data_IF_711786041478
#
_entry.id   IF_711786041478
#
_cell.length_a   1.000
_cell.length_b   1.000
_cell.length_c   1.000
_cell.angle_alpha   90.00
_cell.angle_beta   90.00
_cell.angle_gamma   90.00
#
_symmetry.space_group_name_H-M   'P 1'
#
loop_
_entity.id
_entity.type
_entity.pdbx_description
1 polymer ?
#
# COMPACT_ATOMS: atom_id res chain seq x y z
N UNK A 1 38.12 -3.05 -1.91
CA UNK A 1 37.40 -3.19 -2.90
C UNK A 1 37.49 -2.39 -3.81
N UNK A 2 37.63 -2.10 -5.19
CA UNK A 2 38.01 -1.32 -6.45
C UNK A 2 36.94 -0.30 -6.65
N UNK A 3 36.76 0.88 -6.77
CA UNK A 3 35.80 1.69 -6.64
C UNK A 3 35.10 1.49 -8.37
N UNK A 4 35.11 0.44 -9.14
CA UNK A 4 34.61 -0.10 -10.12
C UNK A 4 33.82 -1.00 -10.25
N UNK A 5 33.63 -2.14 -8.55
CA UNK A 5 33.38 -3.27 -8.30
C UNK A 5 31.00 -2.95 -8.73
N UNK A 6 30.95 -3.47 -10.14
CA UNK A 6 30.03 -3.68 -10.10
C UNK A 6 28.82 -5.07 -9.14
N UNK A 7 28.18 -4.68 -8.06
CA UNK A 7 27.64 -5.70 -7.64
C UNK A 7 26.21 -6.19 -8.07
N UNK A 8 25.84 -7.31 -7.79
CA UNK A 8 24.09 -7.30 -8.23
C UNK A 8 23.38 -7.31 -6.84
N UNK A 9 21.77 -7.18 -7.26
CA UNK A 9 21.41 -6.61 -7.06
C UNK A 9 20.10 -6.86 -6.25
N UNK A 10 19.00 -7.15 -4.92
CA UNK A 10 18.04 -7.61 -4.92
C UNK A 10 16.93 -7.24 -6.16
N UNK A 11 15.92 -7.83 -6.10
CA UNK A 11 14.84 -6.92 -7.04
C UNK A 11 13.95 -5.93 -5.54
N UNK A 12 13.55 -6.41 -4.65
CA UNK A 12 13.35 -5.76 -3.79
C UNK A 12 14.35 -4.05 -3.54
N UNK A 13 15.06 -4.03 -3.59
CA UNK A 13 16.45 -3.42 -3.14
C UNK A 13 15.94 -2.30 -4.59
N UNK A 14 16.35 -2.96 -5.77
CA UNK A 14 16.17 -2.19 -6.74
C UNK A 14 14.84 -1.41 -6.88
N UNK A 15 13.71 -2.22 -6.93
CA UNK A 15 12.04 -1.65 -6.91
C UNK A 15 12.07 -0.79 -5.83
N UNK A 16 12.20 -0.63 -4.89
CA UNK A 16 12.33 0.65 -3.99
C UNK A 16 13.22 2.09 -4.18
N UNK A 17 14.10 1.93 -5.24
CA UNK A 17 14.54 3.35 -6.45
C UNK A 17 13.34 3.36 -7.17
N UNK A 18 13.17 2.21 -8.23
CA UNK A 18 12.27 2.52 -10.02
C UNK A 18 11.07 2.10 -9.95
N UNK A 19 10.66 1.24 -9.12
CA UNK A 19 8.57 1.54 -9.01
C UNK A 19 7.89 2.46 -9.38
N UNK A 20 8.55 3.43 -8.62
CA UNK A 20 8.31 4.80 -8.68
C UNK A 20 8.52 5.68 -10.16
N UNK A 21 8.83 5.22 -10.80
CA UNK A 21 9.59 5.92 -12.53
C UNK A 21 9.12 4.93 -13.79
N UNK A 22 9.15 3.38 -13.19
CA UNK A 22 8.70 2.37 -14.66
C UNK A 22 7.63 2.86 -14.99
N UNK A 23 7.60 2.94 -16.56
CA UNK A 23 6.59 3.55 -17.30
C UNK A 23 5.56 1.97 -16.82
N UNK A 24 4.00 2.01 -16.93
CA UNK A 24 3.39 0.66 -16.72
C UNK A 24 4.01 -0.06 -17.91
N UNK A 25 3.83 -0.05 -19.12
CA UNK A 25 4.13 -0.73 -20.22
C UNK A 25 5.33 -1.37 -20.64
N UNK A 26 6.35 -0.93 -20.13
CA UNK A 26 7.68 -1.97 -19.59
C UNK A 26 7.57 -3.53 -19.66
N UNK A 27 6.61 -3.66 -19.05
CA UNK A 27 6.26 -5.27 -18.88
C UNK A 27 6.02 -5.56 -19.83
N UNK A 28 5.27 -4.94 -20.66
CA UNK A 28 4.39 -5.52 -21.96
C UNK A 28 5.68 -5.65 -22.99
N UNK A 29 6.73 -5.39 -22.70
CA UNK A 29 7.84 -5.44 -24.42
C UNK A 29 9.25 -6.15 -23.69
N UNK A 30 9.06 -6.62 -21.89
CA UNK A 30 10.10 -7.70 -21.40
C UNK A 30 10.46 -8.27 -20.17
N UNK A 31 11.12 -8.97 -19.82
CA UNK A 31 11.11 -8.86 -18.67
C UNK A 31 12.05 -8.84 -17.40
N UNK A 32 12.35 -8.16 -16.84
CA UNK A 32 13.40 -7.78 -16.02
C UNK A 32 13.67 -8.95 -15.15
N UNK A 33 15.01 -9.24 -15.27
CA UNK A 33 15.23 -10.84 -14.71
C UNK A 33 16.35 -10.77 -13.88
N UNK A 34 17.76 -9.23 -13.97
CA UNK A 34 19.08 -9.43 -13.17
C UNK A 34 18.89 -7.54 -12.68
N UNK A 35 19.36 -7.44 -11.75
CA UNK A 35 19.42 -6.14 -10.99
C UNK A 35 21.17 -5.33 -10.46
N UNK A 36 21.34 -4.81 -10.76
CA UNK A 36 23.03 -4.45 -10.82
C UNK A 36 23.26 -2.94 -10.03
N UNK A 37 24.13 -2.72 -9.10
CA UNK A 37 24.42 -1.78 -8.98
C UNK A 37 25.95 -0.99 -8.89
N UNK A 38 26.43 -0.08 -8.97
CA UNK A 38 27.79 0.94 -8.68
C UNK A 38 28.31 0.88 -7.40
N UNK A 39 29.06 1.23 -6.38
CA UNK A 39 29.43 1.26 -5.43
C UNK A 39 28.80 2.38 -5.02
N UNK A 40 28.10 2.45 -3.63
CA UNK A 40 27.42 3.16 -2.99
C UNK A 40 25.77 3.51 -3.76
N UNK A 41 25.61 2.72 -4.90
CA UNK A 41 24.32 2.81 -5.45
C UNK A 41 24.25 3.91 -6.70
N UNK A 42 25.50 4.78 -7.05
CA UNK A 42 25.11 5.78 -7.85
C UNK A 42 24.42 5.72 -9.11
N UNK A 43 24.51 4.47 -9.80
CA UNK A 43 24.38 3.63 -10.85
C UNK A 43 23.59 2.58 -10.49
N UNK A 44 22.88 2.72 -11.22
CA UNK A 44 21.72 0.65 -11.22
C UNK A 44 21.41 0.64 -12.47
N UNK A 45 21.48 -0.82 -12.60
CA UNK A 45 21.24 -1.88 -14.06
C UNK A 45 20.87 -2.54 -13.79
N UNK A 46 19.70 -2.72 -15.01
CA UNK A 46 18.46 -3.98 -15.29
C UNK A 46 19.14 -4.79 -16.67
N UNK A 47 19.28 -5.91 -16.17
CA UNK A 47 18.87 -6.73 -17.62
C UNK A 47 17.51 -7.28 -18.07
N UNK A 48 16.70 -7.15 -19.20
CA UNK A 48 16.07 -7.62 -20.35
C UNK A 48 15.61 -8.49 -20.98
N UNK A 49 14.57 -9.59 -20.75
CA UNK A 49 14.78 -10.46 -21.73
C UNK A 49 13.24 -9.85 -22.87
N UNK A 50 13.64 -9.80 -24.18
CA UNK A 50 12.36 -9.52 -25.45
C UNK A 50 11.78 -10.63 -24.68
N UNK A 51 10.38 -11.06 -24.76
CA UNK A 51 9.40 -11.98 -24.99
C UNK A 51 8.78 -12.22 -26.46
N UNK A 52 9.25 -11.42 -27.42
CA UNK A 52 8.74 -11.47 -28.78
C UNK A 52 10.11 -11.92 -29.36
N UNK A 53 11.12 -11.52 -29.75
CA UNK A 53 12.49 -12.30 -30.38
C UNK A 53 13.54 -13.12 -29.42
N UNK A 54 12.97 -13.32 -28.18
CA UNK A 54 13.94 -13.69 -27.14
C UNK A 54 15.39 -13.30 -27.24
N UNK A 55 15.28 -12.07 -27.60
CA UNK A 55 16.71 -11.25 -27.73
C UNK A 55 17.34 -10.54 -25.76
N UNK A 56 18.09 -10.02 -25.57
CA UNK A 56 18.58 -9.48 -24.01
C UNK A 56 18.97 -8.38 -24.42
N UNK A 57 17.90 -6.74 -23.68
CA UNK A 57 18.29 -5.83 -23.32
C UNK A 57 19.19 -4.98 -21.72
N UNK A 58 19.38 -3.99 -22.03
CA UNK A 58 20.14 -3.88 -21.00
C UNK A 58 19.74 -2.20 -20.45
N UNK A 59 19.76 -1.62 -19.64
CA UNK A 59 19.78 -0.32 -18.98
C UNK A 59 20.29 -0.09 -17.64
N UNK A 60 21.38 1.71 -18.14
CA UNK A 60 21.86 2.02 -16.68
C UNK A 60 21.08 3.05 -16.29
N UNK A 61 20.64 2.96 -15.22
CA UNK A 61 19.94 4.21 -14.43
C UNK A 61 20.80 5.17 -13.62
N UNK A 62 20.69 6.29 -13.50
CA UNK A 62 21.34 7.27 -12.64
C UNK A 62 20.12 8.41 -12.26
N UNK A 63 20.52 9.17 -11.01
CA UNK A 63 20.07 10.09 -10.49
C UNK A 63 19.55 11.36 -11.54
N UNK A 64 18.33 11.95 -11.24
CA UNK A 64 18.05 13.51 -12.29
C UNK A 64 18.34 14.44 -11.56
N UNK A 65 17.86 15.59 -11.59
CA UNK A 65 18.02 16.88 -10.97
C UNK A 65 16.67 16.49 -9.39
N UNK A 66 15.84 15.42 -9.65
CA UNK A 66 14.65 15.82 -8.58
C UNK A 66 15.18 14.32 -8.04
N UNK A 67 16.33 14.08 -8.25
CA UNK A 67 16.75 12.57 -7.49
C UNK A 67 16.29 11.48 -7.81
N UNK A 68 15.43 11.35 -8.96
CA UNK A 68 14.84 10.16 -9.59
C UNK A 68 15.63 8.86 -10.09
N UNK A 69 15.67 7.72 -9.83
CA UNK A 69 16.88 7.21 -11.03
C UNK A 69 15.71 6.96 -12.25
N UNK A 70 17.01 7.66 -13.46
CA UNK A 70 16.43 7.41 -14.86
C UNK A 70 17.21 7.09 -15.85
N UNK A 71 16.72 6.55 -17.25
CA UNK A 71 17.60 6.26 -18.15
C UNK A 71 18.60 6.86 -18.47
N UNK A 72 19.95 6.39 -18.64
CA UNK A 72 21.09 7.68 -19.13
C UNK A 72 22.05 6.37 -20.29
N UNK A 73 21.74 5.68 -20.81
CA UNK A 73 22.57 4.56 -21.24
C UNK A 73 21.87 3.33 -21.66
N UNK A 74 21.69 2.56 -22.70
CA UNK A 74 20.96 1.12 -22.91
C UNK A 74 21.78 0.67 -24.36
N UNK A 75 21.43 -0.49 -23.62
CA UNK A 75 21.82 -1.47 -25.28
C UNK A 75 20.21 -2.46 -25.43
N UNK A 76 20.17 -2.62 -26.88
CA UNK A 76 19.11 -3.80 -27.19
C UNK A 76 19.71 -4.69 -28.08
N UNK A 77 19.09 -5.76 -28.48
CA UNK A 77 19.43 -6.98 -29.26
C UNK A 77 20.78 -7.18 -29.61
N UNK A 78 20.95 -8.66 -28.18
CA UNK A 78 21.99 -9.17 -27.82
C UNK A 78 21.26 -10.29 -27.78
N UNK A 79 21.72 -11.76 -28.56
CA UNK A 79 21.19 -13.06 -28.60
C UNK A 79 21.47 -13.81 -27.63
N UNK A 80 23.11 -13.03 -26.40
CA UNK A 80 23.58 -14.35 -25.51
C UNK A 80 23.23 -13.34 -24.16
N UNK A 81 22.74 -14.31 -23.31
CA UNK A 81 22.59 -13.66 -21.82
C UNK A 81 24.15 -13.31 -21.02
N UNK A 82 24.93 -14.27 -21.58
CA UNK A 82 26.31 -13.88 -20.94
C UNK A 82 27.06 -12.60 -21.69
N UNK A 83 27.02 -12.52 -22.81
CA UNK A 83 27.52 -11.14 -23.68
C UNK A 83 26.29 -9.90 -23.24
N UNK A 84 24.98 -9.78 -22.78
CA UNK A 84 24.03 -8.96 -22.24
C UNK A 84 24.53 -8.52 -21.23
N UNK A 85 24.99 -9.42 -20.27
CA UNK A 85 25.78 -9.27 -18.85
C UNK A 85 27.45 -8.52 -18.75
N UNK A 86 27.72 -8.64 -19.53
CA UNK A 86 29.49 -8.36 -19.97
C UNK A 86 29.32 -6.84 -20.67
N UNK A 87 28.05 -6.63 -21.22
CA UNK A 87 27.89 -5.42 -22.13
C UNK A 87 27.14 -4.41 -21.11
N UNK A 88 26.15 -5.14 -20.26
CA UNK A 88 26.07 -4.04 -19.16
C UNK A 88 26.87 -3.60 -18.18
N UNK A 89 27.77 -4.21 -17.35
CA UNK A 89 28.68 -3.95 -16.11
C UNK A 89 30.11 -2.99 -17.22
N UNK A 90 30.13 -3.41 -18.11
CA UNK A 90 30.92 -2.46 -19.04
C UNK A 90 30.60 -1.26 -19.13
N UNK A 91 28.95 -1.02 -19.65
CA UNK A 91 28.43 0.69 -19.64
C UNK A 91 28.29 1.01 -17.94
N UNK A 92 28.04 0.32 -17.31
CA UNK A 92 28.14 0.95 -16.22
C UNK A 92 29.55 1.36 -15.42
N UNK A 93 30.07 0.29 -15.36
CA UNK A 93 31.96 0.75 -15.74
C UNK A 93 32.21 1.80 -16.21
N UNK A 94 31.66 2.00 -17.18
CA UNK A 94 32.21 3.35 -17.95
C UNK A 94 31.53 4.61 -17.46
N UNK A 95 30.53 4.67 -17.64
CA UNK A 95 29.26 5.60 -15.83
C UNK A 95 30.49 5.85 -15.11
N UNK A 96 30.42 4.77 -14.16
CA UNK A 96 31.26 5.35 -13.04
C UNK A 96 32.83 5.74 -13.18
N UNK A 97 33.30 5.53 -13.93
CA UNK A 97 34.63 6.24 -14.30
C UNK A 97 34.36 7.71 -14.34
N UNK A 98 33.59 8.42 -15.26
CA UNK A 98 33.01 9.33 -15.52
C UNK A 98 32.85 10.39 -14.03
N UNK A 99 32.42 9.64 -12.82
CA UNK A 99 32.16 9.94 -11.57
C UNK A 99 31.12 10.92 -11.49
N UNK A 100 29.87 11.12 -12.39
CA UNK A 100 28.85 11.81 -12.84
C UNK A 100 27.84 11.36 -12.07
N UNK A 101 27.47 12.38 -11.05
CA UNK A 101 26.28 11.60 -10.15
C UNK A 101 24.79 12.33 -10.60
N UNK A 102 24.80 13.18 -11.38
CA UNK A 102 23.50 13.90 -11.52
C UNK A 102 23.71 14.16 -13.09
N UNK A 103 22.26 13.86 -13.34
CA UNK A 103 21.95 13.21 -15.50
C UNK A 103 20.82 14.28 -15.09
N UNK A 104 20.61 15.39 -15.47
CA UNK A 104 19.31 16.64 -15.73
C UNK A 104 18.92 15.26 -17.28
N UNK A 105 17.76 15.62 -16.92
CA UNK A 105 16.58 14.85 -18.12
C UNK A 105 15.81 16.22 -19.39
N UNK A 106 16.02 17.46 -18.49
CA UNK A 106 14.88 18.26 -19.35
C UNK A 106 13.33 18.45 -19.17
N UNK A 107 13.00 17.26 -18.07
CA UNK A 107 10.96 17.28 -17.84
C UNK A 107 11.28 17.55 -16.25
N UNK A 108 12.17 17.72 -15.44
CA UNK A 108 12.38 18.04 -14.27
C UNK A 108 11.71 19.30 -13.86
N UNK A 109 10.48 19.34 -13.60
CA UNK A 109 9.57 20.35 -13.17
C UNK A 109 9.67 20.66 -11.60
N UNK A 110 9.70 19.84 -11.08
CA UNK A 110 9.64 19.76 -9.25
C UNK A 110 10.90 19.42 -8.34
N UNK A 111 11.15 19.86 -7.27
CA UNK A 111 12.13 19.36 -6.39
C UNK A 111 11.95 18.14 -5.90
N UNK A 112 12.60 17.55 -5.10
CA UNK A 112 12.48 16.43 -4.30
C UNK A 112 11.65 16.43 -3.02
N UNK A 113 10.69 16.22 -2.45
CA UNK A 113 10.23 16.41 -1.28
C UNK A 113 10.92 16.11 -0.13
N UNK A 114 11.29 17.17 1.15
CA UNK A 114 11.67 16.69 2.06
C UNK A 114 10.68 16.29 2.92
N UNK A 115 9.81 15.47 3.84
CA UNK A 115 9.06 14.84 4.21
C UNK A 115 9.12 15.46 6.09
N UNK A 116 10.70 14.91 6.12
CA UNK A 116 10.99 14.35 7.44
C UNK A 116 12.20 15.44 7.97
N UNK A 117 11.96 17.32 7.41
CA UNK A 117 13.05 18.14 8.40
C UNK A 117 11.54 19.15 8.94
N UNK A 118 11.35 19.01 9.93
CA UNK A 118 10.43 19.74 10.81
C UNK A 118 10.11 20.99 9.62
N UNK A 119 9.03 21.36 9.44
CA UNK A 119 8.20 22.96 9.22
C UNK A 119 7.72 23.78 10.36
N UNK A 120 6.91 22.93 11.25
CA UNK A 120 6.54 23.48 12.27
C UNK A 120 7.08 23.04 13.62
N UNK A 121 6.68 23.48 14.56
CA UNK A 121 7.30 23.53 16.12
C UNK A 121 6.67 22.10 16.56
N UNK A 122 7.59 21.65 17.42
CA UNK A 122 7.82 20.42 17.90
C UNK A 122 6.08 20.05 18.70
N UNK A 123 5.41 20.80 19.15
CA UNK A 123 4.10 20.67 19.68
C UNK A 123 2.86 20.36 18.74
N UNK A 124 3.11 21.04 17.36
CA UNK A 124 2.82 20.88 16.40
C UNK A 124 2.47 19.52 15.60
N UNK A 125 3.51 18.45 16.03
CA UNK A 125 4.03 17.66 15.18
C UNK A 125 3.03 16.56 15.74
N UNK A 126 2.63 15.67 14.94
CA UNK A 126 2.00 14.25 14.98
C UNK A 126 2.63 13.55 15.59
N UNK A 127 2.25 12.88 16.94
CA UNK A 127 2.91 12.02 17.64
C UNK A 127 3.74 10.47 16.82
N UNK A 128 2.92 9.99 15.88
CA UNK A 128 2.82 9.43 14.85
C UNK A 128 4.70 9.84 13.73
N UNK A 129 3.80 11.01 13.38
CA UNK A 129 5.24 11.59 12.81
C UNK A 129 6.77 11.60 13.47
N UNK A 130 6.60 11.96 15.08
CA UNK A 130 7.84 11.96 15.81
C UNK A 130 8.22 10.31 15.86
N UNK A 131 7.43 9.47 15.32
CA UNK A 131 8.56 7.96 15.18
C UNK A 131 10.05 8.27 13.81
N UNK A 132 9.63 8.71 12.94
CA UNK A 132 10.03 8.96 12.44
C UNK A 132 11.86 9.89 13.08
N UNK A 133 12.89 9.14 12.39
CA UNK A 133 14.49 10.05 13.14
C UNK A 133 14.78 10.36 14.40
N UNK A 134 13.39 10.20 15.11
CA UNK A 134 13.35 9.66 17.28
C UNK A 134 14.02 8.26 17.34
N UNK A 135 13.22 7.00 16.64
CA UNK A 135 13.74 5.59 16.88
C UNK A 135 14.26 5.30 16.03
N UNK A 136 15.60 4.15 16.24
CA UNK A 136 16.70 4.01 15.11
C UNK A 136 15.55 2.64 14.60
N UNK A 137 14.30 2.11 14.95
CA UNK A 137 13.61 1.10 14.43
C UNK A 137 12.33 1.63 13.10
N UNK A 138 12.03 2.52 13.01
CA UNK A 138 11.65 2.97 12.03
C UNK A 138 12.77 3.75 11.36
N UNK A 139 13.83 3.53 10.75
CA UNK A 139 14.80 3.80 9.53
C UNK A 139 14.89 3.10 8.60
N UNK A 140 14.30 1.73 8.06
CA UNK A 140 14.12 1.46 7.12
C UNK A 140 12.45 1.90 6.45
N UNK A 141 11.42 2.11 6.99
CA UNK A 141 10.43 3.03 6.57
C UNK A 141 10.76 4.82 6.40
N UNK A 142 11.58 5.04 7.22
CA UNK A 142 12.16 6.58 6.23
C UNK A 142 12.95 6.52 5.30
N UNK A 143 13.85 5.19 5.39
CA UNK A 143 14.96 4.90 4.06
C UNK A 143 13.80 5.10 2.66
N UNK A 144 12.66 4.09 2.61
CA UNK A 144 12.39 4.04 1.49
C UNK A 144 11.05 5.01 1.05
N UNK A 145 9.83 5.72 2.22
CA UNK A 145 9.72 6.96 2.09
C UNK A 145 10.41 8.26 1.62
N UNK A 146 11.83 8.03 1.77
CA UNK A 146 12.72 9.37 0.98
C UNK A 146 12.32 8.88 -0.50
N UNK A 147 12.87 8.08 -0.82
CA UNK A 147 12.88 7.17 -2.07
C UNK A 147 11.88 7.60 -2.58
N UNK A 148 10.14 7.22 -2.09
CA UNK A 148 9.51 7.43 -2.89
C UNK A 148 9.08 8.85 -3.12
N UNK A 149 9.44 10.05 -2.21
CA UNK A 149 9.45 11.12 -2.44
C UNK A 149 10.25 12.29 -3.09
N UNK A 150 10.91 11.39 -3.90
CA UNK A 150 11.37 12.00 -5.28
C UNK A 150 10.62 11.89 -6.21
N UNK A 151 9.98 10.85 -6.25
CA UNK A 151 8.20 10.61 -7.41
C UNK A 151 7.15 11.48 -6.89
N UNK A 152 6.86 11.60 -5.72
CA UNK A 152 5.50 11.92 -5.44
C UNK A 152 5.58 13.32 -6.06
N UNK A 153 4.08 13.67 -6.39
CA UNK A 153 4.18 15.24 -6.91
C UNK A 153 2.64 15.58 -5.70
N UNK A 154 2.85 17.26 -4.90
CA UNK A 154 1.99 17.47 -4.84
C UNK A 154 0.76 18.72 -4.85
N UNK A 155 0.18 18.17 -5.39
CA UNK A 155 -0.88 18.97 -6.64
C UNK A 155 -1.55 19.34 -5.83
N UNK A 156 -1.50 19.89 -4.26
CA UNK A 156 -2.56 20.64 -3.25
C UNK A 156 -1.45 22.03 -2.70
N UNK A 157 -0.15 21.58 -2.32
CA UNK A 157 1.19 22.36 -1.59
C UNK A 157 0.90 21.76 -0.57
N UNK A 158 0.40 21.15 0.20
CA UNK A 158 0.09 21.03 1.74
C UNK A 158 0.90 19.64 2.08
N UNK A 159 1.22 18.88 1.11
CA UNK A 159 1.74 17.26 1.62
C UNK A 159 2.33 17.23 2.76
N UNK A 160 3.10 18.19 3.38
CA UNK A 160 4.63 18.29 3.68
C UNK A 160 3.89 18.88 5.14
N UNK A 161 2.77 19.34 5.28
CA UNK A 161 2.10 20.56 6.43
C UNK A 161 1.29 19.35 6.80
N UNK A 162 0.42 18.56 6.13
CA UNK A 162 -0.61 18.10 6.77
C UNK A 162 0.51 16.51 7.26
N UNK A 163 1.08 16.32 6.35
CA UNK A 163 2.03 14.65 7.08
C UNK A 163 2.79 14.98 8.13
N UNK A 164 3.01 16.05 8.54
CA UNK A 164 3.78 16.41 9.98
C UNK A 164 2.69 16.88 11.01
N UNK A 165 1.73 16.95 10.95
CA UNK A 165 0.38 17.73 11.62
C UNK A 165 -0.68 16.98 11.95
N UNK A 166 -1.84 17.39 11.30
CA UNK A 166 -2.88 16.22 11.64
C UNK A 166 -3.90 15.84 10.32
N UNK A 167 -3.24 15.30 9.14
CA UNK A 167 -3.08 15.54 8.30
C UNK A 167 -2.07 13.48 7.95
N UNK A 168 -1.63 13.26 9.30
CA UNK A 168 -0.23 12.26 9.03
C UNK A 168 -1.28 10.88 8.65
N UNK A 169 -2.14 10.36 8.85
CA UNK A 169 -2.69 9.29 8.41
C UNK A 169 -3.26 9.30 7.31
N UNK A 170 -4.07 10.23 6.84
CA UNK A 170 -4.48 10.57 5.46
C UNK A 170 -3.29 10.26 4.40
N UNK A 171 -2.38 11.14 4.85
CA UNK A 171 -1.13 11.25 3.87
C UNK A 171 -0.72 10.26 3.88
N UNK A 172 -0.08 9.37 4.92
CA UNK A 172 0.83 8.09 4.83
C UNK A 172 -0.18 7.23 3.67
N UNK A 173 -1.99 7.23 4.04
CA UNK A 173 -2.94 6.32 3.15
C UNK A 173 -2.56 6.71 1.32
N UNK A 174 -2.47 7.72 0.94
CA UNK A 174 -2.69 8.35 -0.21
C UNK A 174 -0.87 7.76 -0.54
N UNK A 175 0.11 8.01 0.46
CA UNK A 175 1.23 7.30 0.11
C UNK A 175 1.24 6.20 -0.16
N UNK A 176 0.87 5.03 -0.01
CA UNK A 176 0.39 3.39 0.55
C UNK A 176 -0.37 3.40 -0.78
N UNK A 177 -1.40 3.70 -1.03
CA UNK A 177 -2.25 4.11 -2.47
C UNK A 177 -1.11 4.17 -3.71
N UNK A 178 -0.57 5.03 -3.54
CA UNK A 178 0.60 5.83 -4.52
C UNK A 178 2.03 4.42 -4.53
N UNK A 179 2.16 3.79 -4.10
CA UNK A 179 3.10 2.69 -3.70
C UNK A 179 2.79 1.57 -4.46
N UNK A 180 1.43 0.68 -4.00
CA UNK A 180 0.57 0.07 -4.53
C UNK A 180 0.29 0.15 -6.15
N UNK A 181 -0.38 1.23 -6.47
CA UNK A 181 -1.04 1.73 -7.87
C UNK A 181 0.60 1.75 -8.65
N UNK A 182 1.55 1.88 -7.66
CA UNK A 182 3.11 1.63 -8.89
C UNK A 182 3.36 0.60 -9.10
N UNK A 183 3.16 -0.01 -8.05
CA UNK A 183 3.59 -1.90 -7.90
C UNK A 183 2.70 -2.44 -9.04
N UNK A 184 1.62 -2.18 -8.99
CA UNK A 184 0.22 -2.35 -10.11
C UNK A 184 0.38 -1.68 -11.38
N UNK A 185 1.38 -1.23 -11.57
CA UNK A 185 1.90 -0.52 -12.61
C UNK A 185 0.95 0.69 -13.60
N UNK A 186 0.31 1.35 -13.32
CA UNK A 186 -0.92 2.21 -12.67
C UNK A 186 0.27 3.56 -13.36
N UNK A 187 -0.02 4.19 -14.73
CA UNK A 187 0.10 5.80 -14.88
C UNK A 187 -0.53 6.11 -13.93
N UNK A 188 0.10 7.54 -13.33
CA UNK A 188 -0.81 7.98 -12.42
C UNK A 188 -0.64 9.59 -12.72
N UNK A 189 -1.96 9.97 -13.69
CA UNK A 189 -2.22 11.41 -13.63
C UNK A 189 -2.31 12.50 -13.06
N UNK A 190 -1.17 13.61 -12.32
CA UNK A 190 -1.75 14.30 -11.25
C UNK A 190 -1.55 15.61 -11.86
N UNK A 191 -2.53 16.11 -13.03
CA UNK A 191 -3.16 17.32 -13.39
C UNK A 191 -4.35 17.48 -12.60
N UNK A 192 -5.11 16.67 -11.77
CA UNK A 192 -6.33 16.75 -11.06
C UNK A 192 -5.80 16.85 -10.00
N UNK A 193 -6.78 17.46 -9.14
CA UNK A 193 -7.13 17.61 -7.36
C UNK A 193 -8.04 16.74 -6.97
N UNK A 194 -8.67 16.44 -7.34
CA UNK A 194 -9.93 15.18 -6.80
C UNK A 194 -10.26 14.70 -8.20
N UNK A 195 -10.55 13.11 -8.59
CA UNK A 195 -10.47 12.77 -6.90
C UNK A 195 -8.72 12.08 -6.64
N UNK A 196 -8.06 11.71 -5.71
CA UNK A 196 -6.71 11.98 -4.89
C UNK A 196 -5.81 11.02 -6.13
N UNK A 197 -6.14 10.10 -7.15
CA UNK A 197 -5.76 9.75 -8.32
C UNK A 197 -6.63 9.03 -9.61
N UNK A 198 -6.06 9.75 -10.53
CA UNK A 198 -6.82 9.58 -12.02
C UNK A 198 -5.61 8.47 -12.31
N UNK A 199 -6.04 7.26 -12.47
CA UNK A 199 -5.17 6.41 -12.70
C UNK A 199 -5.12 5.51 -14.41
N UNK A 200 -4.15 5.29 -15.09
CA UNK A 200 -4.76 4.65 -16.16
C UNK A 200 -3.77 3.47 -16.46
N UNK A 201 -4.56 2.40 -16.86
CA UNK A 201 -3.46 0.83 -17.75
C UNK A 201 -4.56 -0.03 -18.72
N UNK A 202 -3.34 -0.60 -19.77
CA UNK A 202 -4.36 -0.84 -20.64
C UNK A 202 -4.88 -0.14 -21.73
N UNK A 203 -5.47 0.96 -21.43
CA UNK A 203 -6.13 2.22 -22.39
C UNK A 203 -7.35 2.44 -21.44
N UNK A 204 -7.49 1.95 -20.43
CA UNK A 204 -8.81 1.89 -18.74
C UNK A 204 -7.79 3.10 -18.23
N UNK A 205 -9.18 3.79 -17.82
CA UNK A 205 -8.78 5.00 -16.78
C UNK A 205 -9.56 4.69 -15.47
N UNK A 206 -9.42 4.92 -14.29
CA UNK A 206 -9.98 4.69 -13.22
C UNK A 206 -9.60 6.09 -12.41
N UNK A 207 -10.54 6.41 -10.96
CA UNK A 207 -10.40 7.09 -10.48
C UNK A 207 -10.35 6.77 -8.85
N UNK A 208 -9.49 7.34 -8.33
CA UNK A 208 -9.84 6.77 -6.68
C UNK A 208 -9.71 7.88 -5.69
N UNK A 209 -10.71 8.24 -5.11
CA UNK A 209 -10.80 8.60 -3.65
C UNK A 209 -10.31 8.27 -2.53
N UNK A 210 -9.13 9.10 -1.85
CA UNK A 210 -8.74 8.18 -0.44
C UNK A 210 -9.06 8.68 0.78
N UNK A 211 -9.75 7.74 1.20
CA UNK A 211 -10.61 8.46 2.82
C UNK A 211 -10.14 7.25 3.96
N UNK A 212 -9.91 7.83 4.97
CA UNK A 212 -9.51 7.48 6.18
C UNK A 212 -10.88 7.43 7.02
N UNK A 213 -10.85 6.29 8.24
CA UNK A 213 -11.31 6.62 8.95
C UNK A 213 -10.68 7.01 10.52
N UNK A 214 -11.02 7.95 11.01
CA UNK A 214 -10.43 8.67 11.98
C UNK A 214 -11.21 8.49 13.22
N UNK A 215 -10.38 8.72 14.47
CA UNK A 215 -10.90 9.08 15.97
C UNK A 215 -12.04 10.21 15.81
N UNK A 216 -12.94 9.62 17.05
CA UNK A 216 -14.26 10.73 17.29
C UNK A 216 -14.03 11.59 18.70
N UNK A 217 -13.84 12.46 19.10
CA UNK A 217 -13.98 13.35 20.59
C UNK A 217 -13.19 12.77 21.11
N UNK A 218 -13.34 12.24 22.34
CA UNK A 218 -12.64 11.40 23.23
C UNK A 218 -11.54 10.80 23.07
N UNK A 219 -11.95 10.31 21.93
CA UNK A 219 -11.07 9.02 21.23
C UNK A 219 -9.64 9.79 21.08
N UNK A 220 -9.51 10.89 20.87
CA UNK A 220 -8.25 11.50 20.10
C UNK A 220 -7.27 11.61 21.07
N UNK A 221 -7.37 11.42 22.46
CA UNK A 221 -6.71 11.90 23.58
C UNK A 221 -5.94 10.32 24.19
N UNK A 222 -6.61 9.27 23.59
CA UNK A 222 -6.79 7.56 23.77
C UNK A 222 -6.18 7.27 23.26
N UNK A 223 -5.80 7.57 21.63
CA UNK A 223 -5.14 7.18 20.62
C UNK A 223 -3.66 7.48 21.15
N UNK A 224 -3.23 7.68 21.52
CA UNK A 224 -1.63 8.09 22.11
C UNK A 224 -1.23 6.68 22.85
N UNK A 225 -2.42 5.98 23.71
CA UNK A 225 -1.95 4.76 24.69
C UNK A 225 -1.83 3.75 24.03
N UNK A 226 -0.59 3.22 23.79
CA UNK A 226 0.05 2.06 22.62
C UNK A 226 -0.52 0.68 23.78
N UNK A 227 -0.96 1.05 24.53
CA UNK A 227 -1.35 -0.49 25.17
C UNK A 227 -2.84 -0.14 25.84
N UNK A 228 -4.20 -0.60 24.82
CA UNK A 228 -5.40 -0.63 25.85
C UNK A 228 -5.47 -1.62 25.83
N UNK A 229 -6.25 -1.84 27.16
CA UNK A 229 -6.14 -3.47 27.32
C UNK A 229 -7.18 -4.18 26.27
N UNK A 230 -6.94 -5.32 26.16
CA UNK A 230 -7.54 -6.59 25.16
C UNK A 230 -8.91 -6.40 25.70
N UNK A 231 -9.97 -6.43 24.44
CA UNK A 231 -10.70 -5.99 24.54
C UNK A 231 -11.68 -7.40 24.70
N UNK A 232 -12.96 -7.20 25.21
CA UNK A 232 -13.84 -8.29 25.80
C UNK A 232 -14.37 -8.81 24.29
N UNK A 233 -14.53 -10.41 24.14
CA UNK A 233 -15.35 -10.90 23.56
C UNK A 233 -16.61 -9.89 22.42
N UNK A 234 -17.54 -9.50 23.82
CA UNK A 234 -18.81 -8.94 23.93
C UNK A 234 -18.52 -7.51 23.41
N UNK A 235 -17.74 -7.17 23.87
CA UNK A 235 -17.61 -5.84 23.13
C UNK A 235 -16.75 -5.75 22.27
N UNK A 236 -16.08 -6.52 21.54
CA UNK A 236 -15.39 -6.43 20.13
C UNK A 236 -16.75 -6.68 19.31
N UNK A 237 -17.34 -7.49 19.82
CA UNK A 237 -18.57 -8.00 18.71
C UNK A 237 -19.70 -6.82 18.49
N UNK A 238 -19.80 -6.10 19.33
CA UNK A 238 -20.50 -4.64 19.81
C UNK A 238 -20.35 -4.11 18.47
N UNK A 239 -18.65 -3.90 18.70
CA UNK A 239 -17.89 -2.71 17.88
C UNK A 239 -18.13 -3.22 16.63
N UNK A 240 -17.89 -4.20 16.32
CA UNK A 240 -17.93 -5.27 15.13
C UNK A 240 -19.06 -4.79 14.42
N UNK A 241 -20.43 -5.48 15.17
CA UNK A 241 -21.94 -5.32 14.83
C UNK A 241 -22.11 -3.75 14.11
N UNK A 242 -22.08 -2.62 14.95
CA UNK A 242 -22.56 -1.45 15.06
C UNK A 242 -21.68 -0.23 14.60
N UNK A 243 -20.71 -0.12 15.72
CA UNK A 243 -19.38 0.81 15.93
C UNK A 243 -19.00 0.98 14.34
N UNK A 244 -18.49 0.08 14.01
CA UNK A 244 -17.36 0.40 12.82
C UNK A 244 -18.05 0.57 11.70
N UNK A 245 -19.37 -0.30 11.52
CA UNK A 245 -20.49 -0.03 10.45
C UNK A 245 -20.50 1.78 10.38
N UNK A 246 -20.93 2.32 11.64
CA UNK A 246 -21.22 3.70 11.64
C UNK A 246 -20.01 4.92 11.07
N UNK A 247 -18.89 4.41 11.37
CA UNK A 247 -17.55 4.69 11.43
C UNK A 247 -17.41 4.25 9.92
N UNK A 248 -17.10 3.39 9.30
CA UNK A 248 -16.81 3.43 7.64
C UNK A 248 -17.98 4.32 7.00
N UNK A 249 -19.45 3.77 7.31
CA UNK A 249 -20.50 4.85 6.88
C UNK A 249 -20.67 6.13 6.71
N UNK A 250 -20.39 6.54 7.76
CA UNK A 250 -20.02 8.03 7.67
C UNK A 250 -19.24 9.05 6.64
N UNK A 251 -17.83 7.85 6.80
CA UNK A 251 -16.84 8.31 6.17
C UNK A 251 -17.10 8.30 4.50
N UNK A 252 -17.42 7.19 4.02
CA UNK A 252 -17.84 6.56 2.65
C UNK A 252 -19.23 7.71 2.32
N UNK A 253 -20.71 7.92 2.98
CA UNK A 253 -21.46 8.62 3.05
C UNK A 253 -20.88 10.10 2.78
N UNK A 254 -20.14 10.59 3.46
CA UNK A 254 -19.79 12.15 3.59
C UNK A 254 -19.01 12.40 2.09
N UNK A 255 -18.37 11.58 1.20
CA UNK A 255 -17.80 11.51 -0.10
C UNK A 255 -19.03 11.13 -1.32
N UNK A 256 -19.72 10.30 -0.41
CA UNK A 256 -21.09 10.06 -2.13
C UNK A 256 -22.02 11.25 -1.56
N UNK A 257 -22.16 11.86 -0.99
CA UNK A 257 -22.75 13.20 -0.54
C UNK A 257 -22.50 14.59 -0.68
N UNK A 258 -21.15 14.42 -1.58
CA UNK A 258 -19.68 16.01 -1.42
C UNK A 258 -20.56 16.80 -2.46
N UNK A 259 -21.04 18.09 -2.02
CA UNK A 259 -21.42 19.01 -2.64
C UNK A 259 -21.06 19.10 -4.07
N UNK A 260 -19.46 19.27 -4.08
CA UNK A 260 -19.00 18.81 -5.76
C UNK A 260 -19.29 17.14 -5.84
N UNK A 261 -19.74 16.62 -6.57
CA UNK A 261 -19.74 15.37 -6.83
C UNK A 261 -18.43 14.70 -7.78
N UNK A 262 -18.01 13.83 -7.65
CA UNK A 262 -16.84 13.42 -8.31
C UNK A 262 -17.19 13.07 -9.56
N UNK A 263 -18.26 12.37 -9.75
CA UNK A 263 -18.99 11.45 -11.11
C UNK A 263 -19.36 13.25 -12.25
N UNK A 264 -19.50 14.21 -11.84
CA UNK A 264 -19.64 15.29 -12.28
C UNK A 264 -18.95 16.04 -13.17
N UNK A 265 -17.40 15.69 -12.57
CA UNK A 265 -16.35 16.39 -12.92
C UNK A 265 -15.81 15.34 -14.27
N UNK A 266 -15.13 16.34 -15.74
CA UNK A 266 -15.32 16.14 -17.03
C UNK A 266 -14.01 14.43 -16.85
N UNK A 267 -13.23 14.68 -16.12
CA UNK A 267 -11.92 13.77 -16.37
C UNK A 267 -12.63 12.27 -15.74
N UNK A 268 -13.63 12.44 -14.73
CA UNK A 268 -13.90 11.06 -13.94
C UNK A 268 -15.23 10.62 -14.32
N UNK A 269 -16.23 11.43 -15.48
CA UNK A 269 -17.70 11.01 -16.20
C UNK A 269 -16.83 9.77 -17.05
N UNK A 270 -17.59 8.82 -16.59
CA UNK A 270 -17.52 7.57 -17.48
C UNK A 270 -16.79 6.63 -17.49
N UNK A 271 -16.35 6.81 -16.12
CA UNK A 271 -14.65 5.99 -16.00
C UNK A 271 -15.21 5.21 -14.54
N UNK A 272 -14.79 4.18 -14.16
CA UNK A 272 -14.90 3.50 -12.39
C UNK A 272 -14.75 4.95 -11.70
N UNK A 273 -15.34 4.84 -10.24
CA UNK A 273 -14.87 5.87 -9.22
C UNK A 273 -14.85 4.64 -8.37
N UNK A 274 -13.63 4.42 -7.67
CA UNK A 274 -12.91 3.62 -6.33
C UNK A 274 -13.24 4.50 -5.24
N UNK A 275 -13.98 4.48 -4.03
CA UNK A 275 -13.37 4.80 -2.63
C UNK A 275 -12.56 4.00 -1.75
N UNK A 276 -11.22 4.32 -1.33
CA UNK A 276 -10.23 3.60 -1.24
C UNK A 276 -10.50 4.19 0.50
N UNK A 277 -10.68 3.13 1.39
CA UNK A 277 -10.85 3.32 2.54
C UNK A 277 -10.00 2.99 3.23
N UNK A 278 -9.17 3.53 4.44
CA UNK A 278 -8.32 3.08 5.17
C UNK A 278 -9.44 3.50 7.06
N UNK A 279 -8.51 2.66 8.23
CA UNK A 279 -8.62 2.44 9.58
C UNK A 279 -7.59 3.23 10.14
N UNK A 280 -7.94 3.93 10.80
CA UNK A 280 -7.09 4.42 11.52
C UNK A 280 -7.40 5.32 13.56
N UNK A 281 -8.79 5.19 13.42
CA UNK A 281 -9.79 5.15 14.37
C UNK A 281 -9.29 4.95 15.77
N UNK A 282 -8.80 4.09 15.88
CA UNK A 282 -7.59 3.34 17.35
C UNK A 282 -6.71 2.87 16.77
N UNK A 283 -5.18 2.74 17.74
CA UNK A 283 -4.64 1.96 17.78
C UNK A 283 -4.96 0.03 17.29
N UNK A 284 -3.91 -0.13 16.75
CA UNK A 284 -4.60 -2.14 16.32
C UNK A 284 -5.65 -1.64 15.67
N UNK A 285 -6.64 -1.40 15.14
CA UNK A 285 -8.01 -1.41 14.57
C UNK A 285 -8.32 -1.83 13.27
N UNK A 286 -6.98 -1.65 12.57
CA UNK A 286 -6.62 -2.91 11.47
C UNK A 286 -6.83 -4.48 11.59
N UNK A 287 -6.59 -4.85 12.41
CA UNK A 287 -6.24 -6.37 13.19
C UNK A 287 -7.70 -7.09 13.79
N UNK A 288 -9.09 -5.91 13.47
CA UNK A 288 -10.35 -6.81 13.80
C UNK A 288 -11.42 -5.74 12.87
N UNK A 289 -11.01 -5.15 12.52
CA UNK A 289 -12.44 -4.09 12.10
C UNK A 289 -12.39 -4.13 11.19
N UNK A 290 -11.61 -5.22 9.88
CA UNK A 290 -11.99 -5.39 8.55
C UNK A 290 -13.38 -6.06 7.98
N UNK A 291 -13.49 -6.94 8.69
CA UNK A 291 -14.74 -7.58 8.78
C UNK A 291 -16.51 -7.01 8.95
N UNK A 292 -15.93 -5.81 9.63
CA UNK A 292 -17.43 -5.08 9.55
C UNK A 292 -17.55 -4.16 8.33
N UNK A 293 -16.65 -3.91 7.50
CA UNK A 293 -16.67 -3.12 6.66
C UNK A 293 -17.80 -4.09 5.11
N UNK A 294 -17.46 -4.81 5.15
CA UNK A 294 -17.97 -5.82 3.69
C UNK A 294 -19.17 -6.35 4.18
N UNK A 295 -19.99 -6.24 6.09
CA UNK A 295 -20.66 -6.92 6.12
C UNK A 295 -21.90 -5.21 5.83
N UNK A 296 -21.33 -4.29 6.40
CA UNK A 296 -21.64 -2.78 6.24
C UNK A 296 -22.04 -2.35 4.47
N UNK A 297 -20.84 -2.93 3.64
CA UNK A 297 -21.22 -2.45 2.20
C UNK A 297 -22.41 -3.03 1.59
N UNK A 298 -22.34 -4.32 1.85
CA UNK A 298 -23.63 -5.62 1.51
C UNK A 298 -24.79 -5.37 1.66
N UNK A 299 -24.48 -4.80 3.36
CA UNK A 299 -25.92 -4.86 3.85
C UNK A 299 -26.48 -6.37 4.32
N UNK A 300 -25.48 -7.21 5.12
CA UNK A 300 -25.65 -8.51 5.15
C UNK A 300 -24.26 -9.60 6.05
N UNK A 301 -25.13 -10.23 6.48
CA UNK A 301 -23.80 -10.99 7.51
C UNK A 301 -24.19 -12.34 7.53
N UNK A 302 -23.19 -13.32 7.79
CA UNK A 302 -23.86 -15.06 8.29
C UNK A 302 -23.94 -14.71 9.69
N UNK A 303 -25.13 -15.90 9.67
CA UNK A 303 -25.12 -16.56 10.82
C UNK A 303 -25.26 -17.84 10.96
N UNK A 304 -25.16 -18.89 11.93
CA UNK A 304 -24.91 -20.09 12.01
C UNK A 304 -26.00 -20.62 12.46
N UNK A 305 -27.20 -21.19 11.35
CA UNK A 305 -28.14 -22.20 12.00
C UNK A 305 -28.15 -23.01 11.78
N UNK A 306 -27.98 -23.93 13.15
CA UNK A 306 -28.25 -25.23 13.46
C UNK A 306 -29.78 -25.75 13.40
N UNK A 307 -29.82 -26.58 12.06
CA UNK A 307 -30.93 -27.18 12.08
C UNK A 307 -31.67 -28.33 13.12
N UNK A 308 -32.67 -28.57 12.93
CA UNK A 308 -33.28 -29.98 13.96
C UNK A 308 -32.53 -31.19 14.49
N UNK A 309 -31.47 -31.56 13.03
CA UNK A 309 -30.57 -33.12 13.54
C UNK A 309 -29.54 -32.41 14.06
N UNK A 310 -29.00 -31.13 14.25
CA UNK A 310 -28.00 -30.67 15.02
C UNK A 310 -26.84 -30.63 14.07
N UNK A 311 -26.85 -30.47 12.98
CA UNK A 311 -26.10 -29.54 11.20
C UNK A 311 -26.11 -28.22 11.82
N UNK A 312 -25.30 -27.83 11.65
CA UNK A 312 -25.18 -26.31 11.41
C UNK A 312 -25.05 -25.87 10.21
N UNK A 313 -25.28 -24.92 9.31
CA UNK A 313 -25.19 -24.23 8.15
C UNK A 313 -25.28 -23.06 8.43
N UNK A 314 -24.50 -21.95 7.46
CA UNK A 314 -24.45 -20.48 7.17
C UNK A 314 -25.29 -19.96 6.25
N UNK A 315 -26.54 -19.21 7.18
CA UNK A 315 -27.01 -18.45 6.57
C UNK A 315 -27.26 -17.30 6.46
N UNK A 316 -27.57 -16.68 5.07
CA UNK A 316 -26.95 -15.04 5.46
C UNK A 316 -28.28 -14.57 5.71
N UNK A 317 -28.05 -13.36 6.85
CA UNK A 317 -29.13 -12.47 7.33
C UNK A 317 -28.82 -11.16 6.86
N UNK A 318 -29.84 -10.42 6.57
CA UNK A 318 -29.55 -8.93 5.58
C UNK A 318 -29.38 -7.94 7.06
N UNK A 319 -28.89 -6.76 7.09
CA UNK A 319 -29.00 -6.22 7.88
C UNK A 319 -29.69 -4.89 7.47
N UNK A 320 -30.31 -4.27 8.21
CA UNK A 320 -31.07 -2.97 7.71
C UNK A 320 -30.32 -1.94 8.28
N UNK A 321 -29.80 -1.56 9.50
CA UNK A 321 -29.87 -0.27 9.88
C UNK A 321 -28.62 -1.06 11.25
N UNK A 322 -27.79 0.09 11.89
CA UNK A 322 -26.65 0.15 12.52
C UNK A 322 -26.61 0.83 13.63
N UNK A 323 -26.83 0.54 14.90
CA UNK A 323 -27.03 2.16 16.13
C UNK A 323 -26.38 1.48 16.79
N UNK A 324 -25.44 2.81 17.54
CA UNK A 324 -24.73 2.94 18.32
C UNK A 324 -24.56 4.46 19.14
N UNK A 325 -25.33 3.99 20.62
CA UNK A 325 -25.38 5.05 21.71
C UNK A 325 -26.51 5.91 20.84
N UNK A 326 -26.81 7.49 20.18
CA UNK A 326 -27.78 8.07 19.75
C UNK A 326 -27.48 8.21 18.46
N UNK A 327 -26.70 7.56 17.72
CA UNK A 327 -26.67 7.28 16.17
C UNK A 327 -27.12 6.23 15.45
N UNK A 328 -27.88 6.31 14.21
CA UNK A 328 -28.61 5.16 13.36
C UNK A 328 -28.27 5.43 12.10
N UNK A 329 -27.43 4.62 11.43
CA UNK A 329 -27.65 4.84 10.12
C UNK A 329 -28.10 3.38 8.95
N UNK A 330 -28.27 3.65 8.08
CA UNK A 330 -28.85 2.48 6.93
C UNK A 330 -27.74 1.38 6.57
N UNK A 331 -27.67 -0.29 6.66
CA UNK A 331 -26.69 -0.77 5.93
C UNK A 331 -26.77 -0.85 4.52
N UNK A 332 -26.13 -1.35 3.98
CA UNK A 332 -26.05 -1.54 2.49
C UNK A 332 -25.28 -0.43 1.82
N UNK A 333 -24.44 0.10 1.85
CA UNK A 333 -23.82 1.43 1.49
C UNK A 333 -24.09 1.72 -0.38
N UNK A 334 -23.81 0.01 -0.98
CA UNK A 334 -23.73 -0.25 -2.53
C UNK A 334 -25.66 -0.08 -3.09
N UNK A 335 -26.46 0.45 -1.89
CA UNK A 335 -27.76 -0.03 -2.17
C UNK A 335 -28.44 1.63 -1.63
N UNK A 336 -27.29 2.18 -1.46
CA UNK A 336 -27.91 3.99 -0.95
C UNK A 336 -28.15 4.58 -2.22
N UNK A 337 -29.25 5.88 -2.08
CA UNK A 337 -29.18 6.93 -3.11
C UNK A 337 -27.72 7.67 -3.90
N UNK A 338 -27.76 7.30 -5.04
CA UNK A 338 -26.59 8.01 -6.05
C UNK A 338 -24.81 6.72 -5.57
N UNK A 339 -25.04 5.50 -4.99
CA UNK A 339 -24.10 4.43 -4.40
C UNK A 339 -23.63 3.93 -6.38
N UNK A 340 -24.82 3.74 -6.95
CA UNK A 340 -24.40 3.28 -8.23
C UNK A 340 -23.32 3.80 -9.20
N UNK A 341 -23.07 5.27 -8.95
CA UNK A 341 -21.55 6.15 -9.33
C UNK A 341 -20.71 5.60 -8.85
N UNK A 342 -20.49 5.01 -7.48
CA UNK A 342 -19.28 3.87 -7.25
C UNK A 342 -19.01 3.01 -7.35
N UNK A 343 -18.24 2.56 -8.09
CA UNK A 343 -17.99 1.40 -8.81
C UNK A 343 -17.21 -0.02 -7.47
N UNK A 344 -16.72 0.53 -6.70
CA UNK A 344 -16.09 -0.23 -5.48
C UNK A 344 -15.68 0.68 -4.43
N UNK A 345 -14.93 -0.43 -3.11
CA UNK A 345 -14.53 0.01 -2.18
C UNK A 345 -13.67 -0.61 -2.33
N UNK A 346 -12.11 0.01 -1.82
CA UNK A 346 -10.89 -0.74 -1.78
C UNK A 346 -10.65 -0.57 -0.44
N UNK A 347 -10.25 -1.25 0.25
CA UNK A 347 -9.37 -1.09 1.85
C UNK A 347 -8.12 -2.34 2.19
N UNK A 348 -7.50 -1.60 3.06
CA UNK A 348 -6.19 -2.10 3.56
C UNK A 348 -6.39 -3.02 5.13
N UNK A 349 -5.70 -3.93 5.12
CA UNK A 349 -5.50 -4.39 6.76
C UNK A 349 -4.04 -4.14 7.06
N UNK A 350 -3.67 -3.44 6.54
CA UNK A 350 -1.69 -3.31 6.46
C UNK A 350 -0.85 -2.00 6.28
N UNK A 351 -2.08 -1.44 5.48
CA UNK A 351 -1.12 0.34 5.18
C UNK A 351 -1.01 1.04 5.85
N UNK A 352 -0.29 0.87 6.94
CA UNK A 352 0.32 1.60 8.21
C UNK A 352 1.29 1.47 7.99
N UNK A 353 2.51 2.33 9.15
CA UNK A 353 3.69 2.77 8.75
C UNK A 353 4.79 1.22 9.15
N UNK A 354 4.43 0.24 9.50
CA UNK A 354 4.68 -0.63 10.03
C UNK A 354 4.81 -1.76 8.67
N UNK A 355 3.98 -1.72 7.55
CA UNK A 355 4.58 -1.51 6.14
C UNK A 355 5.26 -1.37 5.57
N UNK A 356 5.72 -0.02 5.89
CA UNK A 356 6.62 0.76 4.92
C UNK A 356 7.81 0.20 5.80
N UNK A 357 8.05 0.20 7.07
CA UNK A 357 9.10 -0.49 7.91
C UNK A 357 9.15 -2.33 6.89
N UNK A 358 8.80 -2.56 6.71
CA UNK A 358 8.77 -4.54 6.37
C UNK A 358 9.05 -3.95 5.23
N UNK A 359 8.66 -3.36 4.01
CA UNK A 359 8.91 -2.95 2.94
C UNK A 359 10.63 -1.74 2.74
N UNK A 360 10.40 -1.07 3.52
CA UNK A 360 12.10 -0.44 3.97
C UNK A 360 12.82 -1.74 4.23
N UNK A 361 12.82 -2.29 4.53
CA UNK A 361 13.29 -3.61 5.68
C UNK A 361 13.79 -4.36 4.52
N UNK A 362 12.53 -4.98 3.79
CA UNK A 362 13.17 -6.11 2.88
C UNK A 362 14.09 -5.33 1.50
N UNK A 363 13.92 -3.72 1.32
CA UNK A 363 14.85 -3.56 0.58
C UNK A 363 15.88 -2.98 1.07
N UNK A 364 16.74 -3.54 1.95
CA UNK A 364 17.47 -3.26 2.80
C UNK A 364 17.98 -1.74 3.06
N UNK A 365 17.17 -1.26 3.65
CA UNK A 365 17.18 -0.06 4.45
C UNK A 365 17.00 -0.21 5.86
N UNK A 366 17.57 1.04 6.26
CA UNK A 366 17.48 0.99 7.97
C UNK A 366 18.66 0.40 8.49
N UNK A 367 18.82 -0.18 9.74
CA UNK A 367 20.08 -0.36 10.51
C UNK A 367 19.79 -2.27 9.86
N UNK A 368 21.61 -3.07 10.04
CA UNK A 368 21.73 -3.96 10.03
C UNK A 368 21.42 -5.00 11.63
N UNK A 369 21.06 -4.06 12.66
CA UNK A 369 21.16 -4.92 14.01
C UNK A 369 19.75 -4.85 14.15
N UNK A 370 18.98 -4.19 13.51
CA UNK A 370 17.48 -4.17 13.99
C UNK A 370 16.21 -5.69 12.87
N UNK A 371 15.84 -6.17 13.48
CA UNK A 371 14.81 -7.26 12.95
C UNK A 371 13.70 -7.23 13.25
N UNK A 372 12.59 -7.66 11.95
CA UNK A 372 11.57 -7.71 12.20
C UNK A 372 10.74 -8.93 12.14
N UNK A 373 9.55 -9.46 12.50
CA UNK A 373 9.22 -10.29 12.53
C UNK A 373 7.76 -9.88 12.86
N UNK A 374 6.99 -10.25 11.21
CA UNK A 374 5.41 -10.54 11.15
C UNK A 374 5.35 -11.49 11.22
N UNK A 375 3.51 -11.62 12.25
CA UNK A 375 2.86 -12.87 12.83
C UNK A 375 1.28 -12.31 12.83
N UNK A 376 0.40 -13.53 12.47
CA UNK A 376 -0.66 -12.67 12.37
C UNK A 376 -1.86 -14.38 11.76
N UNK A 377 -2.95 -13.71 10.74
CA UNK A 377 -3.51 -15.03 10.51
C UNK A 377 -3.67 -14.60 8.60
N UNK A 378 -3.66 -16.01 8.27
CA UNK A 378 -4.07 -15.61 6.34
C UNK A 378 -4.98 -16.38 6.10
N UNK A 379 -5.81 -16.22 4.81
CA UNK A 379 -6.49 -16.78 4.51
C UNK A 379 -6.01 -18.64 4.12
N UNK A 380 -6.87 -19.78 4.43
CA UNK A 380 -6.29 -20.92 4.23
C UNK A 380 -7.29 -21.20 3.09
N UNK A 381 -7.03 -21.91 2.02
CA UNK A 381 -7.59 -22.44 0.99
C UNK A 381 -7.96 -23.61 0.70
N UNK A 382 -7.84 -24.30 1.82
CA UNK A 382 -8.41 -25.86 2.28
C UNK A 382 -9.97 -25.20 2.04
N UNK A 383 -10.64 -25.87 1.34
CA UNK A 383 -12.08 -25.44 1.07
C UNK A 383 -12.65 -25.87 1.90
N UNK A 384 -12.61 -26.92 3.14
CA UNK A 384 -12.99 -27.49 4.17
C UNK A 384 -12.20 -26.79 5.63
N UNK A 385 -11.01 -25.38 5.80
CA UNK A 385 -10.87 -24.90 6.60
C UNK A 385 -12.23 -23.72 7.46
N UNK A 386 -12.09 -24.25 8.61
CA UNK A 386 -13.08 -23.32 9.39
C UNK A 386 -12.25 -22.06 10.30
N UNK A 387 -11.30 -22.09 9.98
CA UNK A 387 -10.00 -21.19 10.46
C UNK A 387 -9.46 -20.52 10.12
N UNK A 388 -8.50 -19.22 10.04
CA UNK A 388 -7.43 -18.66 8.82
C UNK A 388 -6.04 -19.61 9.77
N UNK A 389 -5.41 -19.51 8.50
CA UNK A 389 -4.10 -20.24 8.80
C UNK A 389 -3.21 -19.07 9.74
N UNK A 390 -2.46 -19.72 10.44
CA UNK A 390 -1.42 -18.85 11.25
C UNK A 390 -0.55 -19.14 10.63
N UNK A 391 0.49 -17.41 10.44
CA UNK A 391 1.90 -17.29 9.92
C UNK A 391 2.82 -16.96 11.10
N UNK A 392 4.04 -16.94 11.05
CA UNK A 392 5.14 -16.00 11.07
C UNK A 392 6.58 -15.85 11.17
N UNK A 393 7.13 -15.23 10.78
CA UNK A 393 8.18 -15.38 10.00
C UNK A 393 9.25 -13.90 10.55
N UNK A 394 10.47 -14.08 10.10
CA UNK A 394 11.27 -12.95 10.25
C UNK A 394 10.83 -12.30 8.58
N UNK A 395 10.78 -10.62 8.70
CA UNK A 395 11.11 -9.99 7.78
C UNK A 395 12.56 -9.82 6.94
N UNK A 396 13.19 -11.05 6.23
CA UNK A 396 14.72 -10.69 6.14
C UNK A 396 14.72 -10.76 4.61
N UNK A 397 15.47 -10.13 3.89
CA UNK A 397 16.13 -9.92 2.50
C UNK A 397 16.65 -11.20 2.14
N UNK A 398 16.32 -11.71 1.08
CA UNK A 398 16.24 -12.96 0.59
C UNK A 398 15.26 -14.32 0.70
N UNK A 399 14.84 -14.20 1.93
CA UNK A 399 14.58 -15.08 2.97
C UNK A 399 12.50 -15.48 2.63
N UNK A 400 12.43 -14.02 2.59
CA UNK A 400 10.64 -14.05 2.51
C UNK A 400 10.74 -12.41 1.42
N UNK A 401 9.33 -12.47 0.65
CA UNK A 401 9.01 -11.65 -0.48
C UNK A 401 7.74 -10.87 0.32
N UNK A 402 7.50 -9.50 0.28
CA UNK A 402 5.89 -8.98 0.35
C UNK A 402 5.68 -8.30 -0.47
N UNK A 403 4.87 -7.83 -1.01
CA UNK A 403 4.44 -6.77 -2.05
C UNK A 403 3.32 -5.85 -1.40
N UNK A 404 3.36 -4.66 -1.98
CA UNK A 404 2.08 -3.66 -1.31
C UNK A 404 1.16 -3.66 -1.47
N UNK A 405 0.21 -4.80 -2.22
CA UNK A 405 -1.07 -5.20 -2.29
C UNK A 405 -1.35 -6.26 -1.47
N UNK A 406 0.07 -7.01 -0.46
CA UNK A 406 -0.66 -8.16 0.09
C UNK A 406 -2.00 -7.11 1.12
N UNK A 407 -3.06 -7.61 1.54
CA UNK A 407 -3.92 -6.85 2.51
C UNK A 407 -5.11 -6.37 1.93
N UNK A 408 -4.88 -5.91 0.56
CA UNK A 408 -6.13 -5.00 -0.07
C UNK A 408 -7.18 -5.56 -0.51
N UNK A 409 -8.25 -5.69 -0.35
CA UNK A 409 -9.58 -6.25 -0.90
C UNK A 409 -10.19 -4.80 -1.27
N UNK A 410 -10.92 -5.47 -2.74
CA UNK A 410 -11.71 -4.51 -3.44
C UNK A 410 -13.38 -5.39 -3.72
N UNK A 411 -13.97 -4.77 -2.95
CA UNK A 411 -15.66 -4.70 -2.59
C UNK A 411 -15.96 -4.07 -3.92
N UNK A 412 -16.66 -4.60 -4.77
CA UNK A 412 -17.36 -4.06 -6.06
C UNK A 412 -18.82 -4.26 -5.87
N UNK A 413 -19.22 -2.81 -6.49
CA UNK A 413 -20.47 -2.40 -6.16
C UNK A 413 -21.38 -3.09 -6.98
N UNK A 414 -22.59 -4.29 -6.44
CA UNK A 414 -23.47 -4.76 -7.97
C UNK A 414 -24.18 -3.84 -8.43
N UNK A 415 -24.26 -2.81 -8.46
CA UNK A 415 -25.24 -1.95 -9.30
C UNK A 415 -24.38 -0.78 -9.44
N UNK A 416 -22.86 -0.88 -9.86
CA UNK A 416 -22.21 0.44 -10.55
C UNK A 416 -22.30 0.56 -11.47
N UNK A 417 -22.92 1.98 -12.18
CA UNK A 417 -23.00 2.31 -13.53
C UNK A 417 -21.87 1.79 -14.46
N UNK A 418 -20.45 2.24 -13.98
CA UNK A 418 -19.38 1.76 -14.61
C UNK A 418 -18.24 0.85 -13.73
N UNK A 419 -18.67 -0.57 -13.56
CA UNK A 419 -17.69 -1.52 -12.95
C UNK A 419 -16.50 -1.42 -13.15
N UNK A 420 -15.69 -1.43 -11.71
CA UNK A 420 -14.48 -1.65 -12.42
C UNK A 420 -13.93 -3.06 -12.98
N UNK A 421 -12.68 -3.09 -13.41
CA UNK A 421 -12.37 -4.61 -14.17
C UNK A 421 -11.29 -5.11 -13.52
N UNK A 422 -11.59 -6.25 -12.30
CA UNK A 422 -10.84 -6.88 -11.44
C UNK A 422 -9.80 -7.08 -12.28
N UNK A 423 -9.13 -7.10 -13.33
CA UNK A 423 -8.49 -7.61 -14.19
C UNK A 423 -7.43 -6.28 -14.15
N UNK A 424 -7.71 -5.48 -13.72
CA UNK A 424 -7.11 -4.00 -13.57
C UNK A 424 -5.82 -4.56 -12.07
N UNK A 425 -6.19 -5.28 -11.28
CA UNK A 425 -5.64 -5.14 -10.03
C UNK A 425 -5.59 -7.16 -9.51
N UNK A 426 -5.12 -7.89 -10.42
CA UNK A 426 -4.67 -8.82 -9.79
C UNK A 426 -4.18 -9.51 -8.86
N UNK A 427 -3.45 -8.52 -8.25
CA UNK A 427 -2.71 -8.79 -6.89
C UNK A 427 -3.54 -8.93 -5.67
N UNK A 428 -5.07 -8.65 -5.68
CA UNK A 428 -5.56 -8.13 -4.18
C UNK A 428 -7.03 -9.15 -4.20
N UNK A 429 -7.41 -9.21 -3.10
CA UNK A 429 -8.64 -10.14 -2.90
C UNK A 429 -9.74 -9.15 -3.48
N UNK A 430 -10.81 -10.08 -4.16
CA UNK A 430 -11.98 -9.21 -4.97
C UNK A 430 -12.54 -10.27 -4.46
N UNK A 431 -14.35 -9.18 -4.05
CA UNK A 431 -15.10 -9.44 -3.15
C UNK A 431 -16.54 -9.25 -4.23
N UNK A 432 -17.44 -10.10 -4.66
CA UNK A 432 -18.49 -9.33 -4.82
C UNK A 432 -19.68 -10.01 -4.46
N UNK A 433 -21.03 -9.51 -4.58
CA UNK A 433 -21.84 -10.12 -3.83
C UNK A 433 -23.05 -10.64 -5.39
N UNK A 434 -22.95 -11.96 -5.11
CA UNK A 434 -23.79 -12.63 -6.34
C UNK A 434 -25.00 -13.53 -5.44
N UNK A 435 -26.51 -13.26 -5.99
CA UNK A 435 -27.66 -14.49 -5.67
C UNK A 435 -27.52 -14.24 -3.89
N UNK A 436 -27.22 -13.31 -3.86
CA UNK A 436 -27.29 -12.75 -1.76
C UNK A 436 -26.03 -13.19 -1.42
N UNK A 437 -25.16 -13.88 -1.51
CA UNK A 437 -23.71 -14.64 -0.96
C UNK A 437 -22.22 -13.61 -1.80
N UNK A 438 -22.10 -13.58 -1.05
CA UNK A 438 -20.55 -13.05 -1.05
C UNK A 438 -19.71 -14.19 -1.64
N UNK A 439 -19.00 -13.96 -2.87
CA UNK A 439 -17.63 -14.86 -3.80
C UNK A 439 -16.59 -14.08 -3.60
N UNK A 440 -15.62 -14.87 -2.95
CA UNK A 440 -14.55 -14.33 -3.06
C UNK A 440 -13.02 -14.88 -4.39
N UNK A 441 -12.46 -13.64 -4.53
CA UNK A 441 -11.09 -14.43 -5.26
C UNK A 441 -9.87 -13.52 -4.72
N UNK A 442 -9.33 -14.80 -3.73
CA UNK A 442 -8.10 -14.63 -2.68
C UNK A 442 -6.64 -14.84 -3.47
N UNK A 443 -5.80 -14.03 -3.16
CA UNK A 443 -4.60 -14.02 -3.68
C UNK A 443 -4.13 -15.30 -2.86
N UNK A 444 -2.83 -16.40 -3.30
CA UNK A 444 -1.97 -17.27 -2.78
C UNK A 444 -2.19 -16.78 -1.11
N UNK A 445 -1.34 -16.01 -0.60
CA UNK A 445 -1.22 -15.08 0.40
C UNK A 445 -1.90 -14.39 0.62
N UNK A 446 -2.87 -14.18 1.75
CA UNK A 446 -3.88 -13.33 2.01
C UNK A 446 -3.98 -12.65 3.38
N UNK A 447 -3.10 -11.90 4.13
CA UNK A 447 -3.26 -11.98 5.34
C UNK A 447 -4.23 -10.99 5.46
N UNK A 448 -5.18 -11.72 6.83
CA UNK A 448 -6.28 -10.94 7.54
C UNK A 448 -5.79 -10.13 8.64
N UNK A 449 -5.17 -10.46 9.05
CA UNK A 449 -4.90 -9.76 10.00
C UNK A 449 -3.17 -9.88 10.47
N UNK A 450 -2.25 -8.72 10.73
CA UNK A 450 -1.01 -9.19 11.14
C UNK A 450 -0.52 -8.22 12.22
N UNK A 451 0.69 -8.43 13.19
CA UNK A 451 1.56 -7.24 14.20
C UNK A 451 3.09 -7.63 13.20
N UNK A 452 3.48 -6.39 13.75
CA UNK A 452 4.75 -6.11 13.57
C UNK A 452 5.75 -6.09 14.53
N UNK A 453 6.73 -6.98 14.98
CA UNK A 453 7.09 -6.59 16.09
C UNK A 453 8.32 -6.32 15.46
N UNK A 454 9.58 -5.03 16.28
CA UNK A 454 10.67 -4.30 16.08
C UNK A 454 11.59 -4.67 17.02
N UNK A 455 12.91 -5.81 16.76
CA UNK A 455 13.82 -5.71 17.85
C UNK A 455 15.11 -5.73 16.97
N UNK A 456 15.83 -4.39 18.70
CA UNK A 456 17.08 -3.94 18.33
C UNK A 456 17.73 -4.96 18.75
N UNK A 457 18.14 -5.76 17.96
CA UNK A 457 19.83 -7.07 18.85
C UNK A 457 20.64 -6.01 19.30
N UNK A 458 21.21 -5.89 20.40
CA UNK A 458 22.09 -5.55 20.97
C UNK A 458 23.40 -6.27 20.97
N UNK A 459 24.43 -5.50 20.20
CA UNK A 459 25.96 -6.23 19.96
C UNK A 459 26.77 -6.12 21.51
N UNK A 460 26.36 -6.12 22.52
CA UNK A 460 27.10 -5.72 23.69
C UNK A 460 26.78 -6.67 24.71
N UNK A 461 27.71 -7.44 24.94
CA UNK A 461 28.00 -8.41 26.23
C UNK A 461 27.42 -7.91 27.86
N UNK A 462 27.28 -6.65 27.77
CA UNK A 462 26.70 -5.88 29.02
C UNK A 462 25.42 -5.06 28.83
N UNK A 463 24.21 -5.44 28.91
CA UNK A 463 22.82 -4.79 29.21
C UNK A 463 21.55 -5.12 28.73
N UNK A 464 20.65 -4.89 29.60
CA UNK A 464 19.17 -5.81 28.74
C UNK A 464 18.39 -5.30 27.34
N UNK A 465 18.04 -5.96 27.19
CA UNK A 465 17.09 -5.92 26.08
C UNK A 465 15.53 -5.05 25.84
N UNK A 466 16.17 -4.28 25.15
CA UNK A 466 14.54 -3.08 25.27
C UNK A 466 14.09 -3.51 23.93
N UNK A 467 13.00 -4.38 24.05
CA UNK A 467 11.96 -4.60 22.71
C UNK A 467 10.84 -3.33 22.75
N UNK A 468 10.62 -2.82 22.05
CA UNK A 468 9.76 -1.51 21.03
C UNK A 468 8.70 -2.06 20.78
N UNK A 469 7.54 -2.48 21.24
CA UNK A 469 6.44 -3.13 20.64
C UNK A 469 5.96 -2.39 19.49
#
# INVERSE_FOLDING_TARGET
MSFLDIKKMSKERFNAFVDWTRMPNTELLGYEFEWYCSPREFLLGALLLDQIDEDYSGIVLARDLSGRYRCIDLFTSVSEMNSARAKLKKLMRKHTKLNVKVFPQGDETYKAMDLFTPIVTPDKLHHHFSLFGKYANWSPATGIIKEMMNHFEDVDGNFIEQFQTTGFDARLWELYLFAYLREEHFWLDRQFNAPDYVARKYGNTICIEAVTVNPTGNDINQSSEMLSEPKSKEELLEKIENYMPIKFGSSLYSKLKKKTRYWDLEHVKGNPLIFAIADFHEPNSMIWSHSALWQYLYGIRYEHVKSEDGCYSLATKKIISHQFEKKEIPSGFFFLDESENISAVLSSNSGTISKFNRMGKLAGFGRSDLRLFRSGYCHDHDPEALYPAAFSFEVKEGDITETWAEGLNMYHNPNAKYPVDPDLFPSIAHHFLENGEVKSIVPDFHPYTSITINVLTQNNKKQKIRVDE
#
